data_IF_490770455630
#
_entry.id   IF_490770455630
#
_cell.length_a   1.000
_cell.length_b   1.000
_cell.length_c   1.000
_cell.angle_alpha   90.00
_cell.angle_beta   90.00
_cell.angle_gamma   90.00
#
_symmetry.space_group_name_H-M   'P 1'
#
loop_
_entity.id
_entity.type
_entity.pdbx_description
1 polymer ?
#
# COMPACT_ATOMS: atom_id res chain seq x y z
N UNK A 1 -2.56 -7.54 -21.07
CA UNK A 1 -3.61 -6.97 -22.17
C UNK A 1 -4.82 -7.40 -20.51
N UNK A 2 -5.03 -8.26 -19.75
CA UNK A 2 -6.36 -8.66 -18.99
C UNK A 2 -5.81 -7.44 -17.70
N UNK A 3 -5.12 -6.66 -17.56
CA UNK A 3 -4.73 -5.86 -16.50
C UNK A 3 -5.49 -4.34 -17.12
N UNK A 4 -5.07 -4.41 -18.61
CA UNK A 4 -5.36 -2.85 -18.93
C UNK A 4 -6.98 -3.27 -19.43
N UNK A 5 -7.76 -4.36 -20.00
CA UNK A 5 -8.98 -4.76 -19.62
C UNK A 5 -9.58 -4.01 -18.49
N UNK A 6 -8.82 -4.82 -17.42
CA UNK A 6 -10.20 -4.59 -15.94
C UNK A 6 -9.28 -2.79 -15.56
N UNK A 7 -8.56 -2.19 -15.76
CA UNK A 7 -8.31 -0.89 -15.72
C UNK A 7 -9.63 0.13 -16.49
N UNK A 8 -9.59 -0.45 -17.76
CA UNK A 8 -10.63 0.20 -18.62
C UNK A 8 -12.12 -0.29 -18.02
N UNK A 9 -12.24 -1.26 -17.71
CA UNK A 9 -13.89 -1.38 -17.30
C UNK A 9 -13.85 -0.86 -15.68
N UNK A 10 -12.96 -1.04 -14.64
CA UNK A 10 -13.11 0.44 -13.40
C UNK A 10 -13.14 1.63 -13.65
N UNK A 11 -12.22 2.17 -15.03
CA UNK A 11 -12.51 3.42 -15.02
C UNK A 11 -13.94 3.42 -15.75
N UNK A 12 -14.73 2.76 -16.48
CA UNK A 12 -15.92 3.03 -17.16
C UNK A 12 -16.65 3.36 -16.10
N UNK A 13 -16.71 2.09 -15.34
CA UNK A 13 -17.86 2.00 -13.70
C UNK A 13 -17.75 3.10 -12.72
N UNK A 14 -16.34 3.82 -12.68
CA UNK A 14 -16.31 5.09 -12.08
C UNK A 14 -16.77 6.00 -12.50
N UNK A 15 -16.84 6.77 -14.11
CA UNK A 15 -17.31 7.73 -14.95
C UNK A 15 -18.84 7.36 -14.63
N UNK A 16 -19.32 6.44 -14.85
CA UNK A 16 -21.22 6.27 -15.10
C UNK A 16 -21.55 6.32 -13.75
N UNK A 17 -20.79 5.89 -12.08
CA UNK A 17 -21.14 5.99 -11.00
C UNK A 17 -21.00 7.54 -11.01
N UNK A 18 -19.98 8.53 -11.16
CA UNK A 18 -20.13 9.78 -11.14
C UNK A 18 -21.18 10.67 -12.14
N UNK A 19 -21.73 9.72 -13.39
CA UNK A 19 -23.17 10.63 -14.03
C UNK A 19 -24.11 10.22 -13.55
N UNK A 20 -24.15 9.21 -12.59
CA UNK A 20 -25.96 8.97 -11.94
C UNK A 20 -25.86 9.03 -10.89
N UNK A 21 -24.37 10.23 -9.84
CA UNK A 21 -24.66 10.16 -8.66
C UNK A 21 -23.77 11.27 -8.77
N UNK A 22 -23.47 12.68 -9.17
CA UNK A 22 -22.99 13.38 -9.23
C UNK A 22 -22.37 14.28 -7.62
N UNK A 23 -23.28 13.96 -6.79
CA UNK A 23 -23.31 14.86 -5.34
C UNK A 23 -22.66 13.96 -4.26
N UNK A 24 -22.51 12.70 -5.05
CA UNK A 24 -21.64 11.69 -3.99
C UNK A 24 -19.80 12.15 -4.16
N UNK A 25 -19.53 12.05 -3.09
CA UNK A 25 -17.85 11.61 -3.29
C UNK A 25 -17.50 9.99 -4.20
N UNK A 26 -16.36 10.14 -4.36
CA UNK A 26 -16.23 9.31 -5.48
C UNK A 26 -15.56 8.11 -5.13
N UNK A 27 -15.70 7.96 -4.01
CA UNK A 27 -15.23 6.46 -3.21
C UNK A 27 -16.48 5.99 -2.38
N UNK A 28 -17.60 6.92 -2.35
CA UNK A 28 -18.96 6.43 -2.14
C UNK A 28 -19.99 6.04 -3.44
N UNK A 29 -19.72 6.78 -4.43
CA UNK A 29 -20.19 6.96 -5.87
C UNK A 29 -20.26 5.43 -6.50
N UNK A 30 -19.21 4.31 -6.58
CA UNK A 30 -19.32 2.95 -7.12
C UNK A 30 -19.70 2.20 -6.02
N UNK A 31 -19.43 1.99 -4.35
CA UNK A 31 -20.59 1.10 -2.86
C UNK A 31 -22.13 1.61 -3.70
N UNK A 32 -22.60 2.64 -3.51
CA UNK A 32 -23.79 3.13 -4.14
C UNK A 32 -24.53 2.75 -5.48
N UNK A 33 -23.52 2.82 -5.77
CA UNK A 33 -24.28 2.04 -7.56
C UNK A 33 -24.79 0.77 -7.55
N UNK A 34 -23.20 0.23 -7.04
CA UNK A 34 -23.37 -1.29 -6.82
C UNK A 34 -24.90 -1.75 -5.94
N UNK A 35 -24.69 -1.48 -4.79
CA UNK A 35 -26.18 -1.42 -3.80
C UNK A 35 -27.61 -1.22 -4.60
N UNK A 36 -27.57 0.02 -5.32
CA UNK A 36 -28.65 -0.05 -6.01
C UNK A 36 -29.24 -0.65 -7.27
N UNK A 37 -28.05 -0.85 -8.00
CA UNK A 37 -27.84 -1.61 -9.85
C UNK A 37 -28.29 -2.95 -9.40
N UNK A 38 -28.13 -3.85 -7.95
CA UNK A 38 -28.12 -5.35 -7.65
C UNK A 38 -29.14 -5.42 -6.94
N UNK A 39 -29.65 -6.78 -7.12
CA UNK A 39 -30.29 -7.86 -6.18
C UNK A 39 -29.71 -7.40 -4.73
N UNK A 40 -30.41 -7.94 -3.98
CA UNK A 40 -29.80 -8.09 -2.13
C UNK A 40 -28.80 -9.08 -2.38
N UNK A 41 -28.91 -10.54 -2.76
CA UNK A 41 -27.78 -11.53 -2.81
C UNK A 41 -26.46 -10.95 -3.40
N UNK A 42 -26.88 -10.63 -4.91
CA UNK A 42 -25.54 -10.35 -5.54
C UNK A 42 -24.82 -9.09 -4.69
N UNK A 43 -25.19 -8.48 -4.35
CA UNK A 43 -24.84 -6.95 -3.47
C UNK A 43 -24.14 -7.94 -2.53
N UNK A 44 -24.74 -8.75 -1.40
CA UNK A 44 -23.67 -9.21 -0.59
C UNK A 44 -22.45 -10.28 -1.27
N UNK A 45 -22.81 -10.86 -2.19
CA UNK A 45 -21.50 -11.65 -2.68
C UNK A 45 -20.26 -10.37 -3.13
N UNK A 46 -21.02 -9.54 -3.53
CA UNK A 46 -19.94 -8.52 -4.33
C UNK A 46 -19.17 -7.89 -3.26
N UNK A 47 -19.82 -7.85 -1.65
CA UNK A 47 -19.26 -7.25 -0.80
C UNK A 47 -18.48 -8.03 -0.30
N UNK A 48 -18.61 -9.56 0.15
CA UNK A 48 -17.76 -10.15 -0.06
C UNK A 48 -16.40 -10.59 -0.56
N UNK A 49 -16.57 -10.55 -1.98
CA UNK A 49 -15.55 -10.25 -3.20
C UNK A 49 -14.47 -8.88 -2.77
N UNK A 50 -15.20 -8.03 -2.22
CA UNK A 50 -13.69 -7.00 -1.95
C UNK A 50 -13.24 -7.40 -0.86
N UNK A 51 -13.86 -8.13 0.33
CA UNK A 51 -13.76 -7.92 1.64
C UNK A 51 -12.49 -9.22 1.45
N UNK A 52 -12.26 -10.02 0.25
CA UNK A 52 -11.66 -11.31 0.03
C UNK A 52 -10.55 -10.64 -0.48
N UNK A 53 -10.50 -10.07 -1.43
CA UNK A 53 -9.62 -8.98 -1.90
C UNK A 53 -8.77 -8.20 -1.29
N UNK A 54 -9.49 -7.32 -0.03
CA UNK A 54 -8.45 -6.89 0.73
C UNK A 54 -7.89 -7.76 1.49
N UNK A 55 -8.33 -8.45 2.23
CA UNK A 55 -7.96 -9.54 3.34
C UNK A 55 -6.69 -10.39 2.39
N UNK A 56 -6.70 -10.83 1.17
CA UNK A 56 -5.60 -11.18 0.39
C UNK A 56 -4.92 -10.25 0.14
N UNK A 57 -4.66 -9.32 -0.35
CA UNK A 57 -3.59 -8.10 -0.27
C UNK A 57 -3.09 -8.36 0.82
N UNK A 58 -3.93 -7.89 1.92
CA UNK A 58 -3.22 -7.34 3.63
C UNK A 58 -2.71 -8.08 3.89
N UNK A 59 -2.96 -9.84 3.88
CA UNK A 59 -2.49 -10.68 4.25
C UNK A 59 -0.78 -10.68 3.55
N UNK A 60 -0.71 -10.51 2.36
CA UNK A 60 0.38 -10.48 1.64
C UNK A 60 1.60 -9.77 2.09
N UNK A 61 0.88 -8.27 2.31
CA UNK A 61 1.86 -6.63 2.64
C UNK A 61 2.14 -7.21 4.04
N UNK A 62 1.18 -7.60 5.09
CA UNK A 62 1.73 -7.99 6.35
C UNK A 62 3.11 -8.71 6.33
N UNK A 63 3.00 -10.16 6.10
CA UNK A 63 3.90 -10.97 5.42
C UNK A 63 4.79 -11.11 4.49
N UNK A 64 4.85 -10.03 3.80
CA UNK A 64 6.39 -9.28 3.55
C UNK A 64 6.93 -8.63 4.30
N UNK A 65 6.38 -7.66 4.90
CA UNK A 65 6.97 -6.42 5.70
C UNK A 65 7.39 -7.30 7.17
N UNK A 66 6.63 -8.03 7.35
CA UNK A 66 7.24 -8.83 9.04
C UNK A 66 8.03 -9.72 8.92
N UNK A 67 8.40 -10.81 6.90
CA UNK A 67 9.81 -11.33 7.26
C UNK A 67 10.88 -10.27 6.60
N UNK A 68 10.39 -9.26 5.77
CA UNK A 68 11.61 -7.87 5.89
C UNK A 68 12.43 -7.84 7.40
N UNK A 69 11.65 -7.19 7.93
CA UNK A 69 11.58 -6.41 9.69
C UNK A 69 12.61 -7.88 10.37
N UNK A 70 11.99 -9.36 10.10
CA UNK A 70 12.57 -10.78 10.83
C UNK A 70 14.09 -10.59 10.37
N UNK A 71 14.03 -10.94 8.85
CA UNK A 71 14.98 -11.72 8.38
C UNK A 71 15.88 -11.23 7.76
N UNK A 72 16.11 -9.85 7.20
CA UNK A 72 16.77 -8.67 6.66
C UNK A 72 17.47 -7.72 7.93
N UNK A 73 16.61 -7.10 8.85
CA UNK A 73 16.83 -6.23 9.64
C UNK A 73 17.13 -7.27 11.01
N UNK A 74 16.31 -7.86 11.89
CA UNK A 74 16.75 -8.18 12.77
C UNK A 74 17.64 -9.28 13.03
N UNK A 75 17.68 -10.56 12.60
CA UNK A 75 18.72 -11.98 12.10
C UNK A 75 20.14 -10.92 11.99
N UNK A 76 20.49 -10.77 10.96
CA UNK A 76 21.47 -10.26 10.64
C UNK A 76 21.95 -9.30 11.64
N UNK A 77 21.45 -8.12 12.30
CA UNK A 77 21.86 -7.27 13.68
C UNK A 77 22.22 -7.68 14.91
N UNK A 78 20.71 -8.36 15.72
CA UNK A 78 20.77 -9.02 16.58
C UNK A 78 21.02 -10.34 16.86
N UNK A 79 20.48 -11.25 16.05
CA UNK A 79 20.52 -12.65 16.31
C UNK A 79 20.83 -13.52 14.89
N UNK A 80 22.21 -13.58 14.90
CA UNK A 80 22.89 -13.95 13.35
C UNK A 80 22.45 -15.72 13.40
N UNK A 81 22.48 -16.11 14.66
CA UNK A 81 22.06 -17.56 15.22
C UNK A 81 20.69 -18.01 15.33
N UNK A 82 19.62 -17.57 14.81
CA UNK A 82 18.43 -17.67 15.08
C UNK A 82 17.38 -18.57 14.78
N UNK A 83 17.00 -19.66 15.51
CA UNK A 83 16.05 -20.53 15.28
C UNK A 83 14.99 -20.46 14.55
N UNK A 84 15.01 -21.35 13.21
CA UNK A 84 13.45 -21.24 13.06
C UNK A 84 11.96 -21.23 13.62
N UNK A 85 11.78 -21.79 14.51
CA UNK A 85 10.74 -21.36 15.66
C UNK A 85 11.12 -19.97 16.21
N UNK A 86 11.69 -19.44 16.45
CA UNK A 86 12.45 -18.10 17.02
C UNK A 86 11.51 -16.66 15.82
N UNK A 87 12.15 -17.56 14.45
CA UNK A 87 12.42 -16.62 13.54
C UNK A 87 10.63 -16.19 13.10
N UNK A 88 9.99 -17.26 13.34
CA UNK A 88 8.59 -17.80 12.91
C UNK A 88 7.06 -16.81 13.75
N UNK A 89 7.84 -16.98 15.52
CA UNK A 89 7.20 -15.98 16.18
C UNK A 89 7.38 -14.95 16.08
N UNK A 90 8.72 -14.48 15.69
CA UNK A 90 9.20 -12.80 15.60
C UNK A 90 8.64 -12.23 14.71
N UNK A 91 8.60 -13.48 13.30
CA UNK A 91 7.66 -12.64 12.35
C UNK A 91 5.94 -12.05 12.87
N UNK A 92 5.92 -13.36 13.54
CA UNK A 92 4.02 -13.21 13.80
C UNK A 92 3.75 -11.80 14.89
N UNK A 93 4.38 -11.80 15.73
CA UNK A 93 4.54 -10.62 16.72
C UNK A 93 4.48 -8.95 15.84
N UNK A 94 5.48 -9.14 14.66
CA UNK A 94 5.34 -8.13 13.67
C UNK A 94 4.66 -7.89 12.36
N UNK A 95 4.27 -9.03 12.33
CA UNK A 95 2.80 -9.04 11.66
C UNK A 95 1.22 -8.23 11.96
N UNK A 96 1.34 -8.33 13.98
CA UNK A 96 0.63 -7.87 14.38
C UNK A 96 0.67 -6.27 14.91
N UNK A 97 2.43 -6.08 15.11
CA UNK A 97 2.99 -4.69 15.07
C UNK A 97 2.33 -3.68 13.76
N UNK A 98 3.03 -4.34 12.90
CA UNK A 98 2.29 -3.96 11.63
C UNK A 98 0.63 -3.34 11.26
N UNK A 99 0.01 -4.71 11.57
CA UNK A 99 -1.75 -4.54 11.53
C UNK A 99 -2.12 -3.74 12.38
N UNK A 100 -1.49 -3.21 13.67
CA UNK A 100 -2.06 -2.72 14.74
C UNK A 100 -1.70 -0.86 14.42
N UNK A 101 -0.32 -0.58 13.95
CA UNK A 101 0.01 0.54 12.97
C UNK A 101 -0.34 1.27 11.91
N UNK A 102 -1.22 0.06 10.95
CA UNK A 102 -1.85 0.40 10.05
C UNK A 102 -2.64 0.98 10.26
N UNK A 103 -3.63 0.30 11.15
CA UNK A 103 -4.81 0.68 11.79
C UNK A 103 -4.81 2.33 12.30
N UNK A 104 -4.03 2.32 13.10
CA UNK A 104 -3.83 3.52 14.17
C UNK A 104 -3.78 4.72 12.62
N UNK A 105 -2.43 4.82 11.87
CA UNK A 105 -2.49 4.92 10.35
C UNK A 105 -3.77 5.68 9.79
N UNK A 106 -4.46 4.64 9.51
CA UNK A 106 -5.92 4.86 8.71
C UNK A 106 -6.55 5.81 9.90
N UNK A 107 -6.36 6.14 10.82
CA UNK A 107 -7.08 7.18 11.64
C UNK A 107 -6.81 8.76 11.49
N UNK A 108 -5.64 8.71 10.56
CA UNK A 108 -5.11 9.96 10.32
C UNK A 108 -5.31 10.63 9.06
N UNK A 109 -6.12 9.71 7.80
CA UNK A 109 -6.74 9.81 6.61
C UNK A 109 -8.13 9.73 6.65
N UNK A 110 -8.85 10.94 6.04
CA UNK A 110 -10.20 11.49 5.90
C UNK A 110 -10.80 10.52 4.69
N UNK A 111 -9.97 10.42 4.02
CA UNK A 111 -10.43 9.75 2.41
C UNK A 111 -9.02 8.25 2.22
N UNK A 112 -9.51 7.30 1.47
CA UNK A 112 -9.33 6.67 1.43
C UNK A 112 -8.04 6.78 0.26
N UNK A 113 -8.22 7.71 -0.78
CA UNK A 113 -7.73 8.41 -1.88
C UNK A 113 -6.50 8.89 -1.31
N UNK A 114 -6.59 9.94 -0.61
CA UNK A 114 -5.53 10.72 -0.20
C UNK A 114 -4.55 10.07 0.25
N UNK A 115 -5.09 8.57 1.78
CA UNK A 115 -4.04 7.69 1.93
C UNK A 115 -3.16 6.99 0.81
N UNK A 116 -3.83 6.75 -0.45
CA UNK A 116 -2.93 5.63 -1.50
C UNK A 116 -1.98 6.41 -2.18
N UNK A 117 -2.70 8.14 -2.14
CA UNK A 117 -1.60 8.86 -3.15
C UNK A 117 -0.67 9.47 -2.23
N UNK A 118 -1.02 9.26 -1.08
CA UNK A 118 0.47 9.78 0.10
C UNK A 118 1.57 8.81 0.10
N UNK A 119 1.00 7.59 0.39
CA UNK A 119 1.42 6.63 0.69
C UNK A 119 2.76 5.55 -0.84
N UNK A 120 2.00 6.06 -2.14
CA UNK A 120 1.74 5.55 -3.01
C UNK A 120 3.55 6.52 -3.59
N UNK A 121 3.61 8.12 -3.22
CA UNK A 121 4.37 8.77 -3.89
C UNK A 121 5.36 8.62 -2.44
N UNK A 122 5.18 8.63 -1.41
CA UNK A 122 6.35 8.28 -0.89
C UNK A 122 7.12 6.80 -1.00
N UNK A 123 6.49 5.75 -1.43
CA UNK A 123 6.89 4.81 -1.78
C UNK A 123 7.62 5.23 -3.49
N UNK A 124 7.23 5.83 -4.13
CA UNK A 124 7.76 5.71 -5.14
C UNK A 124 9.15 7.15 -5.42
N UNK A 125 8.89 8.03 -4.68
CA UNK A 125 9.72 8.77 -3.74
C UNK A 125 11.37 8.21 -2.89
N UNK A 126 10.77 7.65 -2.80
CA UNK A 126 12.20 6.64 -1.90
C UNK A 126 12.63 5.12 -2.26
N UNK A 127 11.64 4.65 -3.66
CA UNK A 127 12.64 3.23 -3.72
C UNK A 127 12.95 3.81 -5.12
N UNK A 128 12.68 4.98 -6.70
CA UNK A 128 12.53 5.10 -7.51
C UNK A 128 14.28 5.33 -7.95
N UNK A 129 14.16 6.52 -6.95
CA UNK A 129 16.15 7.36 -7.27
C UNK A 129 17.05 5.96 -7.22
N UNK A 130 16.71 5.17 -6.24
CA UNK A 130 17.83 4.12 -5.74
C UNK A 130 17.62 2.71 -6.85
N UNK A 131 16.69 2.83 -7.41
CA UNK A 131 16.04 1.51 -8.48
C UNK A 131 17.00 1.67 -9.55
N UNK A 132 16.84 3.12 -10.01
CA UNK A 132 17.30 3.35 -11.54
C UNK A 132 18.49 4.05 -11.29
N UNK A 133 19.03 4.73 -10.24
CA UNK A 133 20.67 4.52 -10.27
C UNK A 133 21.32 3.23 -10.50
N UNK A 134 20.86 2.14 -9.75
CA UNK A 134 21.69 0.65 -9.79
C UNK A 134 21.58 0.22 -10.91
N UNK A 135 20.26 0.36 -11.63
CA UNK A 135 20.26 -0.40 -13.07
C UNK A 135 21.07 0.48 -14.33
N UNK A 136 21.06 2.10 -13.78
CA UNK A 136 21.66 2.81 -15.33
C UNK A 136 23.11 3.17 -14.63
N UNK A 137 23.35 3.22 -13.30
CA UNK A 137 24.55 3.72 -13.00
C UNK A 137 25.63 2.21 -11.99
N UNK A 138 25.92 1.44 -12.61
CA UNK A 138 26.38 0.51 -11.84
C UNK A 138 27.61 0.44 -11.50
N UNK A 139 28.47 1.27 -11.81
CA UNK A 139 30.13 1.60 -11.63
C UNK A 139 29.99 2.63 -10.43
N UNK A 140 28.92 3.31 -9.87
CA UNK A 140 29.61 4.50 -8.63
C UNK A 140 28.55 4.19 -7.20
N UNK A 141 28.14 3.28 -7.76
CA UNK A 141 26.56 2.99 -6.43
C UNK A 141 27.22 2.37 -5.57
N UNK A 142 27.00 3.28 -3.96
CA UNK A 142 27.88 3.00 -2.88
C UNK A 142 26.42 2.74 -2.15
N UNK A 143 26.38 1.63 -1.28
CA UNK A 143 25.40 1.83 -0.18
C UNK A 143 24.76 2.90 0.38
N UNK A 144 25.53 3.52 0.61
CA UNK A 144 25.45 4.63 1.76
C UNK A 144 24.44 5.54 0.64
N UNK A 145 25.37 6.22 -0.67
CA UNK A 145 24.55 6.97 -1.24
C UNK A 145 22.86 5.89 -1.68
N UNK A 146 22.84 5.04 -1.89
CA UNK A 146 21.44 4.25 -2.14
C UNK A 146 20.32 4.52 -1.12
N UNK A 147 20.95 3.98 0.34
CA UNK A 147 20.26 4.44 2.19
C UNK A 147 19.76 6.21 2.05
N UNK A 148 20.97 7.01 1.75
CA UNK A 148 20.64 8.56 1.75
C UNK A 148 20.10 8.97 0.37
N UNK A 149 19.57 8.40 -0.50
CA UNK A 149 18.52 8.83 -1.61
C UNK A 149 17.25 8.49 -1.07
N UNK A 150 16.96 7.28 -1.00
CA UNK A 150 15.91 6.20 0.43
C UNK A 150 14.83 7.66 0.95
N UNK A 151 16.07 8.14 2.23
CA UNK A 151 15.98 8.71 3.12
C UNK A 151 15.56 10.23 2.99
N UNK A 152 16.14 11.17 1.58
CA UNK A 152 16.11 11.93 0.84
C UNK A 152 15.01 12.08 0.65
N UNK A 153 14.64 10.87 -0.79
CA UNK A 153 13.21 10.78 -1.04
C UNK A 153 12.09 11.01 0.10
N UNK A 154 12.17 10.56 0.81
CA UNK A 154 11.06 10.16 1.66
C UNK A 154 11.24 11.42 2.17
N UNK A 155 12.22 11.85 2.95
CA UNK A 155 12.36 13.63 3.67
C UNK A 155 11.37 14.74 2.78
N UNK A 156 11.84 15.07 1.45
CA UNK A 156 11.52 15.41 0.66
C UNK A 156 9.55 15.52 0.18
N UNK A 157 9.24 13.88 0.42
CA UNK A 157 7.51 14.12 0.14
C UNK A 157 7.09 14.55 1.41
N UNK A 158 7.71 13.98 2.63
CA UNK A 158 6.97 14.55 4.05
C UNK A 158 6.93 16.25 4.15
N UNK A 159 8.11 16.61 3.77
CA UNK A 159 8.59 18.07 3.65
C UNK A 159 7.52 18.81 3.25
N UNK A 160 7.03 18.20 1.92
CA UNK A 160 5.62 18.45 0.71
C UNK A 160 4.69 18.43 1.26
N UNK A 161 4.49 17.96 1.89
CA UNK A 161 2.88 17.24 2.45
C UNK A 161 2.91 18.41 3.86
N UNK A 162 4.00 18.41 4.50
CA UNK A 162 3.94 19.58 5.55
C UNK A 162 3.67 20.84 5.29
N UNK A 163 4.14 21.52 4.03
CA UNK A 163 3.83 22.69 3.73
C UNK A 163 2.74 22.67 2.85
N UNK A 164 1.45 21.89 3.20
CA UNK A 164 -0.04 21.96 2.96
C UNK A 164 0.19 21.73 1.27
N UNK A 165 0.70 21.39 0.40
CA UNK A 165 0.77 20.72 -1.18
C UNK A 165 0.13 19.76 -0.97
N UNK A 166 -0.98 19.67 -1.68
CA UNK A 166 -1.50 18.01 -2.12
C UNK A 166 -0.90 17.15 -3.05
#
# INVERSE_FOLDING_TARGET
LIWMAFDAVMTMLGLGARALYPELQGSKAFLTMAINAMPPFLTGLWICSILAVIMSTMSSFFLVGATTLTCDLIKPMFRPCMTDREQIRLTRIFMVCIGLSGCLLAFQFSAVLDAVVFLGGLYLASAFVPVLGGLFWKWRLTVAGGFLSMLGGMGVTLLWQSLGNP
#
